data_IF_114895957152
#
_entry.id   IF_114895957152
#
_cell.length_a   1.000
_cell.length_b   1.000
_cell.length_c   1.000
_cell.angle_alpha   90.00
_cell.angle_beta   90.00
_cell.angle_gamma   90.00
#
_symmetry.space_group_name_H-M   'P 1'
#
loop_
_entity.id
_entity.type
_entity.pdbx_description
1 polymer ?
#
# COMPACT_ATOMS: atom_id res chain seq x y z
N UNK A 1 -19.10 -0.30 -28.07
CA UNK A 1 -20.55 -1.27 -27.31
C UNK A 1 -21.19 -0.32 -25.81
N UNK A 2 -22.09 0.55 -25.78
CA UNK A 2 -22.18 0.96 -24.10
C UNK A 2 -22.61 -0.02 -23.44
N UNK A 3 -21.51 -0.18 -22.24
CA UNK A 3 -22.07 -0.89 -21.23
C UNK A 3 -22.63 0.16 -19.62
N UNK A 4 -24.18 -0.14 -19.97
CA UNK A 4 -24.67 0.46 -18.60
C UNK A 4 -24.30 -0.72 -17.02
N UNK A 5 -23.67 0.01 -16.12
CA UNK A 5 -23.73 -0.21 -14.70
C UNK A 5 -24.67 -0.32 -14.05
N UNK A 6 -25.73 -1.28 -13.67
CA UNK A 6 -26.65 -1.46 -12.85
C UNK A 6 -26.84 -2.00 -11.07
N UNK A 7 -27.60 -1.96 -10.67
CA UNK A 7 -27.49 -2.54 -8.69
C UNK A 7 -28.26 -3.59 -9.54
N UNK A 8 -28.89 -4.12 -10.09
CA UNK A 8 -29.92 -5.03 -10.28
C UNK A 8 -30.07 -5.53 -11.43
N UNK A 9 -30.51 -6.85 -11.70
CA UNK A 9 -30.46 -7.40 -12.81
C UNK A 9 -32.26 -7.17 -13.32
N UNK A 10 -32.56 -7.10 -12.44
CA UNK A 10 -34.50 -6.46 -12.95
C UNK A 10 -34.68 -5.34 -13.79
N UNK A 11 -34.17 -4.51 -13.25
CA UNK A 11 -33.57 -3.04 -13.45
C UNK A 11 -32.66 -3.14 -15.07
N UNK A 12 -31.85 -3.83 -14.50
CA UNK A 12 -30.68 -3.86 -16.32
C UNK A 12 -31.37 -4.50 -17.44
N UNK A 13 -31.83 -5.63 -17.00
CA UNK A 13 -33.16 -6.14 -18.05
C UNK A 13 -34.10 -5.18 -18.91
N UNK A 14 -34.66 -4.66 -17.78
CA UNK A 14 -36.00 -3.09 -18.53
C UNK A 14 -34.97 -2.21 -19.18
N UNK A 15 -33.46 -2.20 -19.08
CA UNK A 15 -32.98 -0.87 -19.44
C UNK A 15 -32.42 -1.36 -20.33
N UNK A 16 -32.23 -2.71 -20.70
CA UNK A 16 -31.37 -3.43 -21.97
C UNK A 16 -32.20 -3.10 -23.46
N UNK A 17 -33.57 -3.93 -22.95
CA UNK A 17 -34.80 -4.07 -23.57
C UNK A 17 -35.07 -2.44 -24.67
N UNK A 18 -35.33 -1.39 -23.19
CA UNK A 18 -35.83 -0.14 -23.62
C UNK A 18 -34.98 0.37 -24.57
N UNK A 19 -33.46 0.44 -24.75
CA UNK A 19 -32.26 1.41 -25.14
C UNK A 19 -31.38 0.71 -25.75
N UNK A 20 -31.65 -0.52 -25.78
CA UNK A 20 -30.56 -1.31 -27.06
C UNK A 20 -29.30 -1.64 -26.40
N UNK A 21 -29.43 -1.73 -25.10
CA UNK A 21 -27.87 -1.64 -24.48
C UNK A 21 -27.23 -3.17 -23.51
N UNK A 22 -26.28 -2.90 -23.53
CA UNK A 22 -26.02 -4.35 -22.46
C UNK A 22 -25.53 -3.83 -21.24
N UNK A 23 -26.34 -4.29 -20.39
CA UNK A 23 -26.17 -3.74 -18.45
C UNK A 23 -24.94 -5.12 -18.03
N UNK A 24 -24.46 -4.77 -17.18
CA UNK A 24 -23.26 -5.28 -15.82
C UNK A 24 -23.63 -4.75 -14.94
N UNK A 25 -24.05 -6.03 -13.69
CA UNK A 25 -23.98 -5.48 -12.29
C UNK A 25 -22.56 -5.63 -11.60
N UNK A 26 -22.74 -4.77 -10.23
CA UNK A 26 -20.99 -4.61 -9.90
C UNK A 26 -20.41 -6.24 -9.33
N UNK A 27 -21.49 -7.67 -9.49
CA UNK A 27 -21.32 -8.69 -9.10
C UNK A 27 -20.40 -9.18 -10.44
N UNK A 28 -20.63 -8.98 -11.33
CA UNK A 28 -20.05 -9.20 -12.80
C UNK A 28 -21.17 -10.39 -13.51
N UNK A 29 -22.70 -10.20 -13.21
CA UNK A 29 -23.78 -10.61 -14.09
C UNK A 29 -24.08 -9.68 -14.94
N UNK A 30 -24.44 -10.28 -15.90
CA UNK A 30 -24.66 -9.08 -17.09
C UNK A 30 -25.93 -9.67 -18.30
N UNK A 31 -26.19 -8.64 -18.32
CA UNK A 31 -27.66 -8.86 -19.38
C UNK A 31 -27.56 -8.23 -21.25
N UNK A 32 -27.52 -8.86 -22.02
CA UNK A 32 -27.54 -8.92 -23.34
C UNK A 32 -28.66 -7.18 -23.53
N UNK A 33 -28.30 -7.02 -24.88
CA UNK A 33 -29.60 -5.94 -25.58
C UNK A 33 -31.01 -7.04 -26.01
N UNK A 34 -30.87 -8.02 -26.31
CA UNK A 34 -31.37 -9.47 -26.51
C UNK A 34 -31.96 -9.50 -25.42
N UNK A 35 -32.09 -9.61 -24.30
CA UNK A 35 -32.70 -10.07 -22.64
C UNK A 35 -31.77 -11.20 -22.67
N UNK A 36 -30.44 -11.88 -22.91
CA UNK A 36 -29.97 -13.24 -22.36
C UNK A 36 -29.09 -12.37 -21.04
N UNK A 37 -29.59 -13.37 -20.07
CA UNK A 37 -28.69 -13.13 -18.70
C UNK A 37 -27.58 -13.83 -18.52
N UNK A 38 -26.34 -13.59 -18.56
CA UNK A 38 -25.33 -14.37 -18.47
C UNK A 38 -24.73 -13.93 -16.72
N UNK A 39 -24.88 -15.03 -15.77
CA UNK A 39 -24.30 -14.99 -14.56
C UNK A 39 -23.86 -16.27 -13.98
N UNK A 40 -23.26 -16.26 -13.07
CA UNK A 40 -22.81 -17.13 -12.14
C UNK A 40 -21.40 -16.94 -11.13
N UNK A 41 -20.69 -18.12 -10.08
CA UNK A 41 -19.69 -17.54 -9.47
C UNK A 41 -18.93 -17.60 -9.93
N UNK A 42 -18.31 -16.14 -9.49
CA UNK A 42 -16.87 -15.86 -10.43
C UNK A 42 -16.12 -15.94 -9.37
N UNK A 43 -14.58 -16.78 -8.83
CA UNK A 43 -13.71 -16.98 -7.98
C UNK A 43 -12.72 -15.29 -7.98
N UNK A 44 -13.33 -14.75 -7.24
CA UNK A 44 -12.88 -12.99 -7.18
C UNK A 44 -10.89 -13.31 -7.07
N UNK A 45 -10.60 -14.54 -6.57
CA UNK A 45 -8.81 -15.06 -6.76
C UNK A 45 -8.49 -14.89 -7.70
N UNK A 46 -9.05 -15.29 -8.90
CA UNK A 46 -8.57 -15.55 -10.50
C UNK A 46 -8.68 -14.34 -11.15
N UNK A 47 -9.40 -13.23 -10.56
CA UNK A 47 -9.32 -11.81 -10.90
C UNK A 47 -8.55 -11.00 -11.53
N UNK A 48 -7.95 -10.81 -12.78
CA UNK A 48 -6.78 -10.17 -13.16
C UNK A 48 -6.96 -8.82 -12.40
N UNK A 49 -8.10 -8.29 -12.25
CA UNK A 49 -8.46 -6.52 -11.76
C UNK A 49 -8.07 -6.73 -10.48
N UNK A 50 -8.61 -7.95 -9.53
CA UNK A 50 -8.29 -7.99 -8.04
C UNK A 50 -6.84 -8.25 -8.09
N UNK A 51 -6.14 -8.92 -8.44
CA UNK A 51 -4.58 -9.12 -8.77
C UNK A 51 -3.86 -7.89 -8.97
N UNK A 52 -3.90 -6.89 -9.81
CA UNK A 52 -4.15 -5.76 -10.38
C UNK A 52 -3.83 -4.95 -8.67
N UNK A 53 -4.86 -4.41 -8.37
CA UNK A 53 -5.34 -3.82 -7.08
C UNK A 53 -4.43 -4.19 -5.96
N UNK A 54 -4.34 -5.45 -5.79
CA UNK A 54 -3.88 -5.62 -4.65
C UNK A 54 -2.10 -5.73 -4.57
N UNK A 55 -1.46 -5.61 -5.90
CA UNK A 55 -0.18 -5.24 -6.54
C UNK A 55 0.02 -3.75 -6.28
N UNK A 56 -1.49 -2.61 -6.74
CA UNK A 56 -1.19 -1.64 -6.10
C UNK A 56 -0.76 -1.37 -4.69
N UNK A 57 -1.74 -1.71 -3.87
CA UNK A 57 -1.73 -1.81 -2.55
C UNK A 57 -0.39 -2.10 -1.90
N UNK A 58 0.63 -3.33 -2.39
CA UNK A 58 1.35 -4.17 -1.32
C UNK A 58 2.65 -2.89 -2.37
N UNK A 59 2.72 -2.48 -3.23
CA UNK A 59 3.81 -1.44 -3.50
C UNK A 59 3.50 -0.02 -2.38
N UNK A 60 2.00 0.63 -2.72
CA UNK A 60 2.04 1.53 -1.72
C UNK A 60 2.39 1.17 -0.12
N UNK A 61 2.02 -0.23 0.41
CA UNK A 61 2.78 -0.73 1.81
C UNK A 61 4.40 -0.59 1.63
N UNK A 62 4.70 -1.50 0.58
CA UNK A 62 6.36 -1.05 0.53
C UNK A 62 7.01 0.38 0.43
N UNK A 63 6.50 0.92 -0.24
CA UNK A 63 6.85 2.20 -0.33
C UNK A 63 7.06 3.05 1.17
N UNK A 64 5.88 2.88 1.57
CA UNK A 64 5.79 3.65 3.17
C UNK A 64 6.60 3.06 4.24
N UNK A 65 6.84 1.34 3.94
CA UNK A 65 8.01 1.05 4.51
C UNK A 65 9.05 1.33 4.43
N UNK A 66 9.43 1.42 3.15
CA UNK A 66 11.09 1.78 3.13
C UNK A 66 11.24 3.66 3.47
N UNK A 67 10.15 4.19 3.47
CA UNK A 67 10.26 5.62 4.20
C UNK A 67 10.68 5.34 5.63
N UNK A 68 9.86 4.85 6.33
CA UNK A 68 9.97 4.29 7.50
C UNK A 68 11.27 4.27 7.88
N UNK A 69 11.74 3.23 7.16
CA UNK A 69 12.95 2.80 7.46
C UNK A 69 14.28 3.37 7.34
N UNK A 70 14.22 4.72 6.38
CA UNK A 70 14.78 5.74 6.27
C UNK A 70 14.94 6.59 7.24
N UNK A 71 13.76 6.97 7.49
CA UNK A 71 13.76 7.94 8.84
C UNK A 71 14.25 7.21 10.24
N UNK A 72 14.02 6.21 10.23
CA UNK A 72 14.76 5.71 11.44
C UNK A 72 15.98 5.24 11.42
N UNK A 73 16.38 4.78 10.41
CA UNK A 73 18.06 5.00 9.93
C UNK A 73 18.84 6.78 10.38
N UNK A 74 18.01 7.78 9.66
CA UNK A 74 18.42 8.77 9.44
C UNK A 74 18.18 9.41 10.84
N UNK A 75 17.63 9.12 11.62
CA UNK A 75 17.44 9.51 12.97
C UNK A 75 18.81 8.61 14.28
N UNK A 76 18.66 7.46 13.47
CA UNK A 76 20.01 7.08 14.29
C UNK A 76 21.48 7.47 13.92
N UNK A 77 21.67 7.84 12.80
CA UNK A 77 22.56 8.47 12.11
C UNK A 77 23.05 9.90 13.11
N UNK A 78 22.02 10.43 13.05
CA UNK A 78 21.96 11.77 14.20
C UNK A 78 22.15 11.45 15.59
N UNK A 79 21.59 11.15 16.10
CA UNK A 79 22.01 10.29 17.41
C UNK A 79 23.55 9.63 17.04
N UNK A 80 24.12 8.80 16.87
CA UNK A 80 25.73 8.60 16.88
C UNK A 80 26.50 9.85 16.64
N UNK A 81 26.04 10.73 15.71
CA UNK A 81 27.31 12.00 15.59
C UNK A 81 26.71 12.38 16.71
N UNK A 82 25.70 13.23 17.39
CA UNK A 82 25.72 13.41 18.75
C UNK A 82 26.44 12.97 19.75
N UNK A 83 26.59 11.69 20.11
CA UNK A 83 27.67 11.04 21.36
C UNK A 83 28.32 11.16 20.53
N UNK A 84 28.93 10.94 19.40
CA UNK A 84 30.01 11.57 19.02
C UNK A 84 30.59 12.85 19.24
N UNK A 85 29.92 13.38 19.00
CA UNK A 85 30.33 14.71 19.87
C UNK A 85 30.62 15.07 20.92
N UNK A 86 29.24 14.34 22.31
CA UNK A 86 29.64 14.46 23.25
C UNK A 86 30.76 14.19 23.76
N UNK A 87 30.97 13.13 23.42
CA UNK A 87 32.46 12.20 23.66
C UNK A 87 33.67 13.03 23.25
N UNK A 88 33.74 13.67 22.31
CA UNK A 88 34.92 14.49 21.96
C UNK A 88 34.84 16.11 22.62
N UNK A 89 33.76 16.59 23.44
CA UNK A 89 34.06 17.80 23.83
C UNK A 89 34.58 17.07 25.35
N UNK A 90 33.80 16.23 25.77
CA UNK A 90 34.15 15.40 27.71
C UNK A 90 35.74 15.17 27.44
N UNK A 91 36.33 14.92 25.84
CA UNK A 91 37.86 14.51 25.92
C UNK A 91 38.77 16.04 25.71
N UNK A 92 38.33 16.82 25.24
CA UNK A 92 38.79 18.22 25.57
C UNK A 92 38.96 19.00 27.34
N UNK A 93 38.00 18.54 27.57
CA UNK A 93 37.56 19.24 28.81
C UNK A 93 38.36 18.21 30.20
N UNK A 94 39.24 17.33 29.85
CA UNK A 94 39.30 17.11 30.94
C UNK A 94 41.14 16.89 30.19
N UNK A 95 42.45 17.46 30.77
CA UNK A 95 43.36 17.65 30.47
C UNK A 95 44.26 16.45 31.69
N UNK A 96 45.01 15.54 31.29
CA UNK A 96 45.03 14.48 32.64
C UNK A 96 46.36 14.66 33.37
N UNK A 97 46.48 14.20 34.39
CA UNK A 97 46.24 12.53 34.74
C UNK A 97 45.72 12.64 36.34
N UNK A 98 45.03 11.25 36.55
CA UNK A 98 45.27 10.80 38.36
C UNK A 98 45.33 9.49 38.35
N UNK A 99 46.20 8.88 37.63
CA UNK A 99 47.12 8.25 38.35
C UNK A 99 48.63 7.71 37.98
N UNK A 100 48.78 8.16 38.78
CA UNK A 100 51.35 7.57 39.35
C UNK A 100 50.96 6.45 39.75
N UNK A 101 51.73 5.36 39.33
CA UNK A 101 52.24 4.46 40.07
C UNK A 101 52.24 4.08 41.54
N UNK A 102 51.77 3.27 42.15
CA UNK A 102 52.16 3.84 43.68
C UNK A 102 53.35 2.69 43.54
N UNK A 103 54.79 2.93 43.51
CA UNK A 103 55.98 2.06 44.26
C UNK A 103 55.60 1.87 45.17
N UNK A 104 55.40 0.66 45.60
CA UNK A 104 56.45 -0.03 47.08
C UNK A 104 56.36 -1.53 46.44
#
# INVERSE_FOLDING_TARGET
>A
MPHLIVRDLDVGSRFSKSHDLDCVTLEGDSVNRKGALSGGYTDLRRSRLRAQLDRLRLREALAASEAELAAVVGEGERLDAEVTRVLSDRAKTSPGPLLEPSCR
#
